data_IF_526323498883
#
_entry.id   IF_526323498883
#
_cell.length_a   1.000
_cell.length_b   1.000
_cell.length_c   1.000
_cell.angle_alpha   90.00
_cell.angle_beta   90.00
_cell.angle_gamma   90.00
#
_symmetry.space_group_name_H-M   'P 1'
#
loop_
_entity.id
_entity.type
_entity.pdbx_description
1 polymer ?
#
# COMPACT_ATOMS: atom_id res chain seq x y z
N UNK A 1 4.79 -16.26 31.32
CA UNK A 1 4.07 -16.27 30.19
C UNK A 1 5.73 -15.88 29.42
N UNK A 2 6.33 -16.85 28.44
CA UNK A 2 7.78 -16.47 27.44
C UNK A 2 7.03 -15.91 26.18
N UNK A 3 7.77 -14.53 25.98
CA UNK A 3 8.08 -14.30 24.78
C UNK A 3 7.41 -14.34 23.52
N UNK A 4 6.45 -13.14 23.42
CA UNK A 4 6.45 -12.48 21.90
C UNK A 4 7.45 -12.43 21.44
N UNK A 5 7.70 -13.03 20.24
CA UNK A 5 8.79 -13.21 19.50
C UNK A 5 8.64 -11.72 18.51
N UNK A 6 9.73 -11.02 18.99
CA UNK A 6 9.71 -10.01 18.15
C UNK A 6 9.81 -10.55 16.85
N UNK A 7 8.56 -9.75 16.31
CA UNK A 7 8.90 -9.64 14.74
C UNK A 7 10.26 -9.40 14.65
N UNK A 8 11.07 -10.50 13.50
CA UNK A 8 12.45 -10.19 13.00
C UNK A 8 12.26 -8.84 12.08
N UNK A 9 13.22 -7.82 12.61
CA UNK A 9 13.28 -6.35 11.67
C UNK A 9 13.17 -6.83 10.09
N UNK A 10 13.68 -7.69 9.57
CA UNK A 10 13.82 -8.41 8.45
C UNK A 10 12.53 -7.84 7.67
N UNK A 11 11.98 -8.68 7.94
CA UNK A 11 10.19 -9.45 7.64
C UNK A 11 9.63 -8.23 7.33
N UNK A 12 9.29 -7.14 8.30
CA UNK A 12 8.61 -6.03 8.51
C UNK A 12 8.77 -5.23 7.70
N UNK A 13 10.61 -4.76 7.09
CA UNK A 13 11.14 -3.96 6.24
C UNK A 13 10.74 -4.42 4.81
N UNK A 14 10.91 -5.93 4.94
CA UNK A 14 10.60 -6.26 3.33
C UNK A 14 9.62 -6.54 2.89
N UNK A 15 8.42 -6.61 3.83
CA UNK A 15 7.09 -6.65 3.17
C UNK A 15 6.37 -4.55 3.22
N UNK A 16 7.32 -4.03 3.98
CA UNK A 16 7.20 -2.05 3.81
C UNK A 16 7.70 -2.03 2.59
N UNK A 17 8.81 -2.76 2.00
CA UNK A 17 9.20 -2.18 0.89
C UNK A 17 8.63 -2.89 -0.61
N UNK A 18 8.05 -3.81 -0.37
CA UNK A 18 7.07 -4.30 -1.30
C UNK A 18 5.73 -3.67 -1.38
N UNK A 19 5.06 -3.73 -0.44
CA UNK A 19 3.90 -2.23 -0.38
C UNK A 19 4.36 -1.02 -1.24
N UNK A 20 5.06 -0.56 -0.79
CA UNK A 20 5.98 0.83 -0.94
C UNK A 20 6.19 0.72 -2.39
N UNK A 21 6.86 -0.70 -3.39
CA UNK A 21 7.15 -0.54 -4.55
C UNK A 21 5.70 -0.37 -5.77
N UNK A 22 5.02 -0.98 -4.89
CA UNK A 22 3.48 -1.11 -5.32
C UNK A 22 2.75 -0.02 -5.40
N UNK A 23 2.76 0.71 -4.18
CA UNK A 23 2.16 2.04 -4.60
C UNK A 23 2.97 2.77 -5.19
N UNK A 24 4.31 3.05 -5.16
CA UNK A 24 5.29 4.12 -5.66
C UNK A 24 4.74 3.89 -7.30
N UNK A 25 4.88 2.21 -7.67
CA UNK A 25 4.36 2.28 -8.85
C UNK A 25 3.25 2.73 -9.31
N UNK A 26 2.23 2.33 -8.82
CA UNK A 26 0.98 3.21 -9.33
C UNK A 26 0.45 4.46 -9.10
N UNK A 27 1.18 5.29 -8.83
CA UNK A 27 1.20 6.21 -8.13
C UNK A 27 1.78 6.86 -9.32
N UNK A 28 2.95 6.25 -9.97
CA UNK A 28 3.40 7.44 -10.98
C UNK A 28 3.35 6.75 -12.70
N UNK A 29 2.90 5.22 -12.44
CA UNK A 29 3.07 4.59 -13.60
C UNK A 29 1.93 4.10 -14.49
N UNK A 30 0.84 4.20 -13.35
CA UNK A 30 -0.65 3.05 -13.37
C UNK A 30 -1.16 4.87 -13.50
N UNK A 31 -2.75 4.57 -14.78
CA UNK A 31 -3.40 5.18 -14.85
C UNK A 31 -4.02 5.48 -13.31
N UNK A 32 -5.16 6.82 -13.68
CA UNK A 32 -5.84 7.03 -12.01
C UNK A 32 -6.99 5.98 -11.57
N UNK A 33 -7.52 5.64 -12.30
CA UNK A 33 -8.58 4.34 -12.58
C UNK A 33 -7.78 3.23 -11.51
N UNK A 34 -6.57 3.02 -11.89
CA UNK A 34 -5.67 1.51 -11.33
C UNK A 34 -4.95 1.97 -9.91
N UNK A 35 -4.94 3.27 -9.31
CA UNK A 35 -4.14 3.81 -8.14
C UNK A 35 -5.17 3.63 -7.03
N UNK A 36 -5.52 2.26 -7.01
CA UNK A 36 -6.37 2.09 -5.68
C UNK A 36 -5.58 0.72 -4.81
N UNK A 37 -6.34 0.08 -3.53
CA UNK A 37 -5.78 -0.75 -2.66
C UNK A 37 -6.11 -2.07 -3.63
N UNK A 38 -7.64 -1.99 -4.44
CA UNK A 38 -8.01 -3.26 -5.07
C UNK A 38 -6.91 -3.76 -6.16
N UNK A 39 -6.20 -2.46 -7.14
CA UNK A 39 -4.82 -3.08 -7.75
C UNK A 39 -3.89 -3.90 -7.15
N UNK A 40 -3.63 -2.84 -6.17
CA UNK A 40 -2.35 -3.78 -5.41
C UNK A 40 -2.39 -4.94 -4.90
N UNK A 41 -3.62 -5.20 -3.98
CA UNK A 41 -4.24 -6.77 -3.87
C UNK A 41 -4.32 -7.87 -5.13
N UNK A 42 -4.50 -6.94 -6.19
CA UNK A 42 -4.61 -7.85 -7.21
C UNK A 42 -2.72 -8.30 -7.82
N UNK A 43 -2.06 -6.93 -7.70
CA UNK A 43 -1.04 -7.32 -8.07
C UNK A 43 -0.10 -8.68 -7.06
N UNK A 44 -0.38 -8.58 -5.90
CA UNK A 44 0.18 -9.12 -4.70
C UNK A 44 0.00 -10.72 -4.99
N UNK A 45 -1.64 -11.04 -5.00
CA UNK A 45 -1.88 -12.22 -5.65
C UNK A 45 -1.55 -12.94 -6.62
N UNK A 46 -0.86 -12.17 -8.05
CA UNK A 46 -0.90 -12.64 -9.07
C UNK A 46 1.03 -12.31 -8.48
N UNK A 47 1.40 -11.76 -7.96
CA UNK A 47 3.16 -11.74 -8.00
C UNK A 47 3.81 -12.93 -7.77
N UNK A 48 3.04 -14.28 -7.62
CA UNK A 48 3.83 -15.37 -7.30
C UNK A 48 5.04 -15.61 -7.87
N UNK A 49 5.72 -15.92 -6.16
CA UNK A 49 6.89 -16.75 -5.93
C UNK A 49 6.58 -18.48 -6.11
N UNK A 50 7.83 -19.14 -7.12
CA UNK A 50 7.59 -20.38 -6.94
C UNK A 50 9.02 -20.86 -5.95
N UNK A 51 8.49 -21.84 -5.25
CA UNK A 51 9.33 -22.21 -4.19
C UNK A 51 10.21 -23.22 -4.62
N UNK A 52 10.30 -23.57 -5.90
CA UNK A 52 11.22 -24.71 -6.38
C UNK A 52 12.68 -24.28 -7.94
N UNK A 53 12.11 -23.02 -8.23
CA UNK A 53 12.44 -22.61 -9.30
C UNK A 53 13.20 -21.51 -9.33
N UNK A 54 14.47 -21.14 -8.90
CA UNK A 54 15.17 -20.14 -8.65
C UNK A 54 14.78 -19.36 -9.93
N UNK A 55 15.15 -19.88 -11.10
CA UNK A 55 14.82 -19.14 -12.68
C UNK A 55 13.41 -18.71 -12.62
N UNK A 56 12.76 -18.69 -12.14
CA UNK A 56 11.16 -18.19 -12.26
C UNK A 56 11.13 -16.73 -12.21
N UNK A 57 10.84 -16.10 -13.23
CA UNK A 57 10.24 -14.54 -13.25
C UNK A 57 8.93 -14.57 -12.86
N UNK A 58 8.46 -14.10 -11.53
CA UNK A 58 6.75 -13.39 -11.30
C UNK A 58 6.41 -12.24 -12.86
N UNK A 59 5.09 -12.07 -12.96
CA UNK A 59 4.65 -11.20 -13.27
C UNK A 59 4.85 -9.89 -12.53
N UNK A 60 5.29 -9.65 -11.30
CA UNK A 60 5.84 -8.60 -10.58
C UNK A 60 7.56 -8.28 -11.16
N UNK A 61 7.99 -9.15 -11.39
CA UNK A 61 9.61 -9.18 -11.71
C UNK A 61 9.29 -8.82 -13.05
N UNK A 62 9.13 -9.17 -13.81
CA UNK A 62 8.71 -8.67 -15.34
C UNK A 62 8.24 -7.34 -15.51
N UNK A 63 7.14 -6.73 -14.34
CA UNK A 63 6.93 -5.44 -14.79
C UNK A 63 7.88 -4.49 -14.43
N UNK A 64 8.45 -4.86 -12.92
CA UNK A 64 9.76 -3.95 -12.52
C UNK A 64 10.99 -3.95 -13.41
N UNK A 65 11.20 -5.04 -13.94
CA UNK A 65 12.21 -5.08 -14.95
C UNK A 65 12.12 -4.39 -15.94
N UNK A 66 10.89 -4.49 -16.66
CA UNK A 66 10.46 -3.37 -17.55
C UNK A 66 10.76 -2.06 -17.16
N UNK A 67 10.34 -1.59 -16.16
CA UNK A 67 10.25 -0.22 -15.75
C UNK A 67 11.83 0.21 -15.17
N UNK A 68 12.47 -0.68 -15.09
CA UNK A 68 14.04 -0.29 -14.82
C UNK A 68 14.56 -0.55 -16.14
N UNK A 69 14.36 -0.76 -16.95
CA UNK A 69 15.13 -0.67 -18.43
C UNK A 69 14.52 0.65 -18.53
N UNK A 70 13.37 1.16 -18.45
CA UNK A 70 12.86 2.70 -19.23
C UNK A 70 13.10 3.89 -18.08
N UNK A 71 13.08 3.20 -16.85
CA UNK A 71 13.55 4.26 -15.84
C UNK A 71 14.32 3.58 -14.61
N UNK A 72 15.73 3.68 -15.17
CA UNK A 72 16.87 2.70 -13.81
C UNK A 72 17.11 3.20 -12.47
N UNK A 73 16.77 4.41 -12.32
CA UNK A 73 16.29 5.38 -11.12
C UNK A 73 15.28 5.29 -10.11
N UNK A 74 14.05 4.87 -10.83
CA UNK A 74 12.82 4.65 -10.60
C UNK A 74 12.40 4.82 -9.28
N UNK A 75 12.08 5.33 -7.93
CA UNK A 75 11.98 4.86 -6.57
C UNK A 75 11.12 3.50 -6.34
N UNK A 76 10.47 3.11 -7.31
CA UNK A 76 9.65 2.14 -7.17
C UNK A 76 10.75 0.73 -7.62
N UNK A 77 11.12 0.55 -8.10
CA UNK A 77 12.47 -0.33 -8.91
C UNK A 77 13.19 -0.13 -7.52
N UNK A 78 13.41 0.65 -7.01
CA UNK A 78 14.73 0.95 -5.56
C UNK A 78 14.17 -0.42 -4.70
N UNK A 79 12.69 0.55 -3.68
CA UNK A 79 11.82 -0.32 -3.16
C UNK A 79 11.91 -1.85 -3.33
N UNK A 80 11.78 -2.33 -4.66
CA UNK A 80 11.13 -3.61 -5.38
C UNK A 80 12.62 -4.42 -5.01
N UNK A 81 13.85 -3.56 -5.66
CA UNK A 81 14.71 -4.13 -5.24
C UNK A 81 15.19 -4.61 -3.86
N UNK A 82 14.95 -3.93 -2.52
CA UNK A 82 15.07 -4.26 -1.20
C UNK A 82 13.86 -5.54 -0.81
N UNK A 83 12.84 -5.35 -1.54
CA UNK A 83 12.01 -7.31 -1.33
C UNK A 83 12.33 -8.18 -2.43
N UNK A 84 13.23 -7.81 -3.17
CA UNK A 84 14.06 -8.78 -3.95
C UNK A 84 15.18 -9.80 -3.01
N UNK A 85 15.70 -8.69 -2.13
CA UNK A 85 17.14 -9.62 -1.08
C UNK A 85 16.29 -10.70 -0.58
N UNK A 86 14.89 -10.64 -0.51
CA UNK A 86 14.18 -12.15 -0.03
C UNK A 86 14.16 -13.10 -0.58
N UNK A 87 15.05 -14.20 -1.04
CA UNK A 87 15.02 -15.41 -1.36
C UNK A 87 13.53 -16.30 -1.22
N UNK A 88 13.61 -16.86 -2.34
CA UNK A 88 12.15 -17.82 -3.19
C UNK A 88 11.36 -17.84 -1.87
N UNK A 89 11.46 -18.72 -0.87
CA UNK A 89 10.33 -19.00 0.40
C UNK A 89 10.52 -18.19 1.10
N UNK A 90 10.93 -17.33 1.34
CA UNK A 90 11.00 -16.16 2.04
C UNK A 90 9.92 -15.01 1.41
N UNK A 91 10.43 -14.53 -0.18
CA UNK A 91 9.72 -13.88 -0.65
C UNK A 91 8.17 -14.18 -0.82
N UNK A 92 8.02 -15.58 -1.21
CA UNK A 92 6.23 -15.99 -1.38
C UNK A 92 5.80 -16.06 0.29
N UNK A 93 6.32 -16.25 1.25
CA UNK A 93 5.88 -15.44 2.57
C UNK A 93 5.38 -14.53 2.97
N UNK A 94 6.26 -13.32 2.31
CA UNK A 94 6.05 -11.94 2.69
C UNK A 94 5.04 -11.47 1.64
N UNK A 95 4.34 -11.73 0.43
CA UNK A 95 3.52 -11.80 -0.39
C UNK A 95 2.26 -12.10 0.39
N UNK A 96 2.37 -13.56 1.07
CA UNK A 96 1.26 -14.26 1.70
C UNK A 96 1.03 -13.09 2.86
N UNK A 97 2.08 -12.82 3.81
CA UNK A 97 1.59 -11.83 4.94
C UNK A 97 1.20 -10.26 4.56
N UNK A 98 1.84 -9.73 3.17
CA UNK A 98 1.07 -8.34 2.81
C UNK A 98 -0.28 -8.98 2.16
N UNK A 99 -0.74 -10.06 1.54
CA UNK A 99 -1.92 -10.46 1.04
C UNK A 99 -3.24 -10.62 2.57
N UNK A 100 -2.48 -10.73 3.86
CA UNK A 100 -3.47 -11.16 4.74
C UNK A 100 -3.81 -9.98 5.53
N UNK A 101 -2.54 -9.46 5.41
CA UNK A 101 -2.78 -7.51 6.33
C UNK A 101 -3.44 -6.97 5.45
N UNK A 102 -3.11 -6.94 4.52
CA UNK A 102 -4.26 -5.82 3.34
C UNK A 102 -5.83 -6.36 3.33
N UNK A 103 -5.93 -7.64 3.68
CA UNK A 103 -7.53 -8.41 3.54
C UNK A 103 -8.88 -8.18 3.50
N UNK A 104 -8.74 -6.94 4.34
CA UNK A 104 -9.42 -5.66 4.92
C UNK A 104 -10.55 -5.39 3.15
N UNK A 105 -9.37 -5.13 2.88
CA UNK A 105 -9.53 -4.40 1.52
C UNK A 105 -10.37 -5.34 0.35
N UNK A 106 -10.41 -6.82 0.61
CA UNK A 106 -11.07 -7.31 -0.61
C UNK A 106 -12.58 -7.15 -0.11
N UNK A 107 -13.15 -6.31 0.93
CA UNK A 107 -14.35 -6.43 1.35
C UNK A 107 -15.43 -5.62 0.37
N UNK A 108 -16.63 -5.65 -0.12
CA UNK A 108 -16.99 -4.54 -1.44
C UNK A 108 -17.03 -3.60 -1.21
N UNK A 109 -17.58 -3.46 0.34
CA UNK A 109 -17.96 -2.17 0.61
C UNK A 109 -17.07 -1.15 0.77
N UNK A 110 -16.14 -1.88 1.01
CA UNK A 110 -14.51 -0.93 1.50
C UNK A 110 -13.39 -0.83 0.40
N UNK A 111 -13.62 -1.80 -0.65
CA UNK A 111 -13.50 -1.48 -1.96
C UNK A 111 -13.97 -0.25 -2.73
N UNK A 112 -15.46 -0.35 -2.80
CA UNK A 112 -16.18 1.02 -3.53
C UNK A 112 -15.60 2.22 -2.57
N UNK A 113 -15.40 2.32 -1.75
CA UNK A 113 -15.21 3.57 -0.89
C UNK A 113 -14.03 3.98 -0.86
N UNK A 114 -13.03 3.11 -1.30
CA UNK A 114 -11.56 3.36 -0.88
C UNK A 114 -10.93 3.20 -2.84
N UNK A 115 -11.82 3.32 -4.09
CA UNK A 115 -11.97 2.80 -5.53
C UNK A 115 -11.33 4.54 -6.59
N UNK A 116 -12.03 6.02 -5.01
CA UNK A 116 -11.91 7.27 -5.58
C UNK A 116 -11.42 8.11 -4.54
N UNK A 117 -11.05 8.76 -4.56
CA UNK A 117 -10.96 10.43 -3.83
C UNK A 117 -12.24 11.25 -3.88
N UNK A 118 -13.25 10.75 -2.99
CA UNK A 118 -14.28 11.73 -3.41
C UNK A 118 -14.77 12.68 -1.81
N UNK A 119 -13.72 12.81 -1.56
CA UNK A 119 -13.58 13.30 -0.28
C UNK A 119 -12.92 14.76 -0.61
N UNK A 120 -11.66 14.80 -1.71
CA UNK A 120 -11.09 15.54 -1.96
C UNK A 120 -9.73 16.15 -0.82
N UNK A 121 -9.16 15.00 -0.12
CA UNK A 121 -8.33 15.86 1.08
C UNK A 121 -7.28 16.73 1.01
N UNK A 122 -6.77 16.65 -0.79
CA UNK A 122 -5.64 17.65 -1.06
C UNK A 122 -6.45 19.26 -0.96
N UNK A 123 -7.79 19.43 -0.69
CA UNK A 123 -8.45 20.97 -0.44
C UNK A 123 -8.85 21.21 0.79
N UNK A 124 -8.52 19.82 1.81
CA UNK A 124 -8.99 20.29 3.28
C UNK A 124 -8.29 21.81 3.62
N UNK A 125 -9.06 22.72 4.08
CA UNK A 125 -8.43 23.60 4.64
C UNK A 125 -8.80 25.03 3.95
N UNK A 126 -8.79 24.91 2.73
CA UNK A 126 -8.89 25.54 1.81
C UNK A 126 -10.30 26.36 1.91
N UNK A 127 -10.86 25.53 2.24
CA UNK A 127 -12.60 26.13 2.67
C UNK A 127 -13.09 25.86 3.79
N UNK A 128 -14.16 26.19 4.21
CA UNK A 128 -15.01 25.82 5.62
C UNK A 128 -15.69 24.50 4.93
N UNK A 129 -15.41 23.30 5.84
CA UNK A 129 -15.93 22.09 5.22
C UNK A 129 -16.10 21.47 6.88
N UNK A 130 -16.89 20.27 6.97
CA UNK A 130 -17.02 19.21 7.95
C UNK A 130 -16.96 17.92 7.35
N UNK A 131 -16.20 16.69 7.77
CA UNK A 131 -16.41 15.62 7.23
C UNK A 131 -17.42 14.64 8.57
N UNK A 132 -18.36 14.07 7.78
CA UNK A 132 -19.01 13.41 8.50
C UNK A 132 -18.83 11.80 8.44
N UNK A 133 -17.98 11.39 9.70
CA UNK A 133 -17.57 10.00 9.48
C UNK A 133 -18.45 9.14 10.27
N UNK A 134 -19.55 8.55 9.61
CA UNK A 134 -20.29 7.30 10.22
C UNK A 134 -19.93 6.10 10.10
N UNK A 135 -20.01 5.53 11.33
CA UNK A 135 -19.73 4.21 11.61
C UNK A 135 -20.99 3.64 12.20
N UNK A 136 -21.10 2.16 11.73
CA UNK A 136 -22.28 1.64 12.49
C UNK A 136 -21.69 1.33 13.45
N UNK A 137 -22.65 1.20 14.73
CA UNK A 137 -22.72 0.40 15.97
C UNK A 137 -22.96 -0.57 16.21
N UNK A 138 -22.19 -1.07 15.12
CA UNK A 138 -22.05 -2.97 15.69
C UNK A 138 -21.03 -2.80 16.11
N UNK A 139 -20.34 -4.09 17.07
CA UNK A 139 -19.42 -4.38 17.33
C UNK A 139 -17.83 -4.71 16.62
N UNK A 140 -18.38 -4.45 15.65
CA UNK A 140 -17.42 -4.25 14.47
C UNK A 140 -16.57 -3.48 14.53
N UNK A 141 -15.02 -4.18 15.16
CA UNK A 141 -14.39 -3.26 15.17
C UNK A 141 -13.32 -3.27 14.05
N UNK A 142 -13.33 -4.02 13.30
CA UNK A 142 -13.10 -4.02 11.63
C UNK A 142 -12.52 -2.90 11.00
N UNK A 143 -13.42 -2.06 10.72
CA UNK A 143 -13.41 -0.42 9.96
C UNK A 143 -12.83 0.28 10.65
N UNK A 144 -12.52 0.31 12.12
CA UNK A 144 -11.72 1.28 12.63
C UNK A 144 -10.46 1.75 11.97
N UNK A 145 -9.79 0.74 11.55
CA UNK A 145 -8.79 1.16 10.82
C UNK A 145 -9.11 2.25 9.40
N UNK A 146 -9.85 2.35 8.68
CA UNK A 146 -10.47 3.39 8.23
C UNK A 146 -10.42 4.68 8.43
N UNK A 147 -10.35 4.77 9.15
CA UNK A 147 -11.26 6.03 10.12
C UNK A 147 -9.75 6.63 10.96
N UNK A 148 -9.05 5.69 11.38
CA UNK A 148 -7.54 6.18 11.83
C UNK A 148 -6.78 6.11 10.12
N UNK A 149 -6.69 5.84 9.33
CA UNK A 149 -6.29 6.26 8.09
C UNK A 149 -6.57 7.71 7.68
N UNK A 150 -8.03 8.01 7.55
CA UNK A 150 -8.83 8.98 7.15
C UNK A 150 -8.18 10.26 7.95
N UNK A 151 -7.84 9.90 9.22
CA UNK A 151 -7.79 10.99 10.26
C UNK A 151 -6.29 11.09 9.94
N UNK A 152 -5.44 10.43 9.57
CA UNK A 152 -3.50 10.57 9.14
C UNK A 152 -3.50 11.43 8.09
N UNK A 153 -4.37 11.11 7.18
CA UNK A 153 -4.24 11.51 5.90
C UNK A 153 -4.39 13.23 6.14
N UNK A 154 -5.70 13.22 6.37
CA UNK A 154 -6.54 14.63 7.07
C UNK A 154 -5.30 15.80 7.46
N UNK A 155 -5.03 15.35 8.57
CA UNK A 155 -4.14 15.90 9.21
C UNK A 155 -2.79 16.10 8.65
N UNK A 156 -1.97 15.07 7.92
CA UNK A 156 -0.63 15.10 6.83
C UNK A 156 -1.22 16.31 6.26
N UNK A 157 -2.39 16.00 5.22
CA UNK A 157 -2.85 16.95 4.05
C UNK A 157 -2.57 18.40 5.00
N UNK A 158 -3.40 18.97 5.83
CA UNK A 158 -3.77 20.03 6.64
C UNK A 158 -2.00 20.71 7.27
N UNK A 159 -0.98 19.36 7.35
CA UNK A 159 0.13 20.15 7.89
C UNK A 159 0.83 20.94 6.64
N UNK A 160 1.26 19.48 5.50
CA UNK A 160 1.55 20.13 4.06
C UNK A 160 1.05 21.26 4.04
N UNK A 161 -0.27 21.82 3.84
CA UNK A 161 -0.88 23.25 3.42
C UNK A 161 -0.39 24.32 4.45
N UNK A 162 -0.99 23.85 5.84
CA UNK A 162 -0.55 24.86 6.58
C UNK A 162 1.43 25.58 6.70
N UNK A 163 2.12 24.61 6.10
CA UNK A 163 3.96 24.56 6.08
C UNK A 163 4.39 24.76 4.68
N UNK A 164 3.48 24.11 3.57
CA UNK A 164 4.27 24.60 2.60
C UNK A 164 3.39 25.27 1.29
N UNK A 165 2.19 25.56 1.69
CA UNK A 165 1.27 26.45 0.98
C UNK A 165 1.14 27.58 0.74
N UNK A 166 1.04 27.72 2.21
CA UNK A 166 0.69 28.90 3.23
C UNK A 166 1.53 29.42 3.84
N UNK A 167 2.47 28.64 3.89
CA UNK A 167 4.33 29.19 4.78
C UNK A 167 3.91 29.64 6.36
N UNK A 168 3.01 28.52 7.07
CA UNK A 168 2.86 28.86 8.50
C UNK A 168 1.61 29.76 8.47
#
# INVERSE_FOLDING_TARGET
PKGAKANDPFWEKSETALDAALMLYLLHEAPVEDQNMETILYMIENGGAKEEDDDYQSPLDLLFEALEEEQPDHIAVRQYHIFKQAAGKTAKSILVSAAVRLASFTLPEIQRITASDDMELGKLGERKQAIFCIIPDSNDASLNFLVGMLYTQAFQELYYQADKVHQG
#
